data_IF_291850621852
#
_entry.id   IF_291850621852
#
_cell.length_a   1.000
_cell.length_b   1.000
_cell.length_c   1.000
_cell.angle_alpha   90.00
_cell.angle_beta   90.00
_cell.angle_gamma   90.00
#
_symmetry.space_group_name_H-M   'P 1'
#
loop_
_entity.id
_entity.type
_entity.pdbx_description
1 polymer ?
#
# COMPACT_ATOMS: atom_id res chain seq x y z
N UNK A 1 4.32 4.48 -5.69
CA UNK A 1 4.05 6.05 -5.73
C UNK A 1 5.28 6.57 -4.72
N UNK A 2 6.32 7.38 -5.09
CA UNK A 2 7.46 7.90 -4.77
C UNK A 2 6.50 9.25 -4.20
N UNK A 3 6.46 9.40 -3.26
CA UNK A 3 6.10 10.62 -2.47
C UNK A 3 7.58 11.84 -2.77
N UNK A 4 6.71 12.70 -3.56
CA UNK A 4 7.59 13.70 -4.16
C UNK A 4 8.36 14.77 -2.65
N UNK A 5 9.12 15.47 -2.46
CA UNK A 5 9.67 16.15 -1.81
C UNK A 5 8.44 17.30 -1.07
N UNK A 6 7.74 17.93 -1.88
CA UNK A 6 6.49 18.49 -0.93
C UNK A 6 5.40 17.51 -0.30
N UNK A 7 5.85 16.24 -1.03
CA UNK A 7 4.74 15.30 -0.39
C UNK A 7 5.18 14.77 0.79
N UNK A 8 6.14 15.06 1.64
CA UNK A 8 7.34 14.10 2.84
C UNK A 8 7.40 15.00 3.51
N UNK A 9 7.41 16.19 2.76
CA UNK A 9 7.85 17.91 3.67
C UNK A 9 6.72 17.58 4.68
N UNK A 10 5.30 17.20 4.54
CA UNK A 10 3.87 17.37 5.01
C UNK A 10 3.68 16.41 6.34
N UNK A 11 4.33 14.93 5.80
CA UNK A 11 4.11 14.15 6.91
C UNK A 11 4.43 14.72 8.44
N UNK A 12 4.12 14.78 9.33
CA UNK A 12 4.71 15.02 10.71
C UNK A 12 5.81 13.93 10.94
N UNK A 13 7.01 14.15 11.61
CA UNK A 13 7.89 13.32 11.98
C UNK A 13 8.57 11.89 10.74
N UNK A 14 8.85 12.71 9.84
CA UNK A 14 8.97 11.46 8.61
C UNK A 14 10.32 10.98 8.15
N UNK A 15 11.17 12.13 9.29
CA UNK A 15 12.43 11.50 9.65
C UNK A 15 12.64 10.31 10.43
N UNK A 16 11.18 9.94 11.50
CA UNK A 16 11.18 8.39 12.06
C UNK A 16 10.36 7.57 11.13
N UNK A 17 10.28 7.34 9.76
CA UNK A 17 9.49 6.75 9.36
C UNK A 17 10.21 5.53 9.09
N UNK A 18 11.40 6.37 8.66
CA UNK A 18 12.35 4.94 8.49
C UNK A 18 12.15 4.07 9.23
N UNK A 19 12.85 4.13 10.53
CA UNK A 19 12.65 3.37 12.15
C UNK A 19 11.54 2.41 12.15
N UNK A 20 10.67 2.47 11.53
CA UNK A 20 9.84 1.44 11.12
C UNK A 20 10.40 -0.03 10.12
N UNK A 21 11.11 -0.04 9.66
CA UNK A 21 11.70 -1.19 9.12
C UNK A 21 12.82 -1.41 10.38
N UNK A 22 12.81 -1.16 11.04
CA UNK A 22 13.74 -1.99 12.33
C UNK A 22 12.91 -3.71 12.86
N UNK A 23 11.64 -3.33 12.83
CA UNK A 23 10.96 -4.43 13.00
C UNK A 23 12.07 -5.40 11.63
N UNK A 24 12.52 -5.37 11.14
CA UNK A 24 13.31 -6.22 9.75
C UNK A 24 14.59 -7.06 10.78
N UNK A 25 14.94 -6.30 11.70
CA UNK A 25 15.74 -6.67 12.92
C UNK A 25 15.55 -8.45 13.47
N UNK A 26 14.09 -8.64 13.55
CA UNK A 26 13.42 -10.24 13.39
C UNK A 26 14.48 -11.25 12.09
N UNK A 27 14.56 -10.99 11.60
CA UNK A 27 15.23 -11.51 10.06
C UNK A 27 16.60 -12.12 11.59
N UNK A 28 17.23 -11.36 12.36
CA UNK A 28 18.84 -11.76 12.72
C UNK A 28 18.53 -12.78 13.77
N UNK A 29 17.01 -13.78 14.17
CA UNK A 29 17.02 -14.95 14.56
C UNK A 29 17.37 -16.04 13.64
N UNK A 30 17.84 -16.00 12.49
CA UNK A 30 18.64 -16.73 11.23
C UNK A 30 20.49 -16.42 11.56
N UNK A 31 20.58 -17.64 12.24
CA UNK A 31 22.42 -17.39 12.58
C UNK A 31 23.18 -16.72 11.72
N UNK A 32 22.73 -16.80 10.03
CA UNK A 32 23.48 -16.82 8.68
C UNK A 32 23.18 -14.78 8.30
N UNK A 33 22.19 -14.50 8.75
CA UNK A 33 21.13 -13.17 8.38
C UNK A 33 22.73 -12.18 8.84
N UNK A 34 23.02 -11.17 8.01
CA UNK A 34 23.22 -9.86 8.29
C UNK A 34 22.39 -8.83 7.45
N UNK A 35 22.52 -8.01 8.62
CA UNK A 35 21.45 -6.34 7.99
C UNK A 35 22.81 -5.43 7.86
N UNK A 36 22.61 -4.96 6.82
CA UNK A 36 22.84 -3.79 6.12
C UNK A 36 21.68 -2.55 7.07
N UNK A 37 21.77 -1.82 7.66
CA UNK A 37 20.79 -0.74 7.65
C UNK A 37 21.18 0.59 7.54
N UNK A 38 20.38 1.28 6.33
CA UNK A 38 20.49 2.47 6.03
C UNK A 38 19.27 3.66 6.23
N UNK A 39 19.67 5.05 6.65
CA UNK A 39 18.72 5.79 7.26
C UNK A 39 19.31 7.14 6.78
N UNK A 40 17.95 8.50 6.88
CA UNK A 40 18.46 9.85 6.27
C UNK A 40 19.40 9.93 7.57
N UNK A 41 19.22 9.98 8.56
CA UNK A 41 19.86 10.49 9.87
C UNK A 41 20.35 8.88 10.56
N UNK A 42 21.03 9.49 11.25
CA UNK A 42 21.62 8.87 12.75
C UNK A 42 20.53 8.21 13.09
N UNK A 43 20.30 6.99 13.62
CA UNK A 43 19.58 6.54 14.42
C UNK A 43 19.98 6.56 16.15
N UNK A 44 18.83 6.87 17.05
CA UNK A 44 18.78 6.80 18.14
C UNK A 44 19.59 5.58 18.85
N UNK A 45 20.29 5.64 19.52
CA UNK A 45 21.00 3.73 20.21
C UNK A 45 19.94 3.42 20.72
N UNK A 46 18.75 4.16 21.65
CA UNK A 46 17.67 3.71 22.50
C UNK A 46 17.07 2.84 21.28
N UNK A 47 16.61 3.88 20.39
CA UNK A 47 15.98 3.34 19.26
C UNK A 47 16.29 1.55 19.03
N UNK A 48 17.72 1.53 18.79
CA UNK A 48 18.16 0.03 18.20
C UNK A 48 18.41 -0.82 18.63
N UNK A 49 18.77 -0.44 20.21
CA UNK A 49 18.64 -1.15 20.93
C UNK A 49 16.99 -2.01 21.71
N UNK A 50 16.07 -0.80 21.72
CA UNK A 50 14.98 -1.23 22.15
C UNK A 50 14.76 -2.46 20.90
N UNK A 51 14.85 -1.93 19.21
CA UNK A 51 14.53 -3.59 18.19
C UNK A 51 15.37 -4.22 18.09
N UNK A 52 16.38 -4.40 18.99
CA UNK A 52 16.98 -5.38 19.57
C UNK A 52 16.76 -6.45 20.36
N UNK A 53 16.28 -5.84 21.41
CA UNK A 53 15.24 -6.78 22.62
C UNK A 53 14.27 -6.83 22.18
N UNK A 54 13.29 -6.64 20.81
CA UNK A 54 12.11 -7.22 20.44
C UNK A 54 12.64 -8.70 20.13
N UNK A 55 13.44 -8.72 19.70
CA UNK A 55 13.99 -10.08 18.84
C UNK A 55 14.25 -11.20 19.93
N UNK A 56 13.18 -12.30 20.05
CA UNK A 56 13.50 -12.76 20.79
C UNK A 56 14.27 -13.84 20.35
N UNK A 57 14.82 -14.84 21.63
CA UNK A 57 15.74 -15.77 21.51
C UNK A 57 17.51 -15.54 21.14
N UNK A 58 17.60 -13.93 20.70
CA UNK A 58 18.82 -13.21 20.38
C UNK A 58 19.34 -12.74 21.54
N UNK A 59 20.54 -13.12 22.02
CA UNK A 59 21.09 -11.95 23.10
C UNK A 59 21.44 -10.72 22.31
N UNK A 60 20.97 -9.61 22.61
CA UNK A 60 21.72 -7.78 22.01
C UNK A 60 23.02 -8.24 20.83
N UNK A 61 24.33 -8.49 22.09
CA UNK A 61 25.75 -8.65 21.45
C UNK A 61 25.54 -9.24 20.20
N UNK A 62 24.78 -10.21 20.37
CA UNK A 62 24.67 -11.19 18.76
C UNK A 62 24.39 -10.47 17.91
N UNK A 63 23.13 -9.86 17.89
CA UNK A 63 22.09 -9.26 16.95
C UNK A 63 23.04 -8.23 16.53
N UNK A 64 23.86 -7.46 17.29
CA UNK A 64 25.00 -5.89 17.29
C UNK A 64 25.91 -6.26 16.32
N UNK A 65 26.61 -7.74 16.40
CA UNK A 65 28.02 -8.10 15.53
C UNK A 65 26.96 -8.04 13.96
N UNK A 66 25.77 -8.27 13.83
CA UNK A 66 25.47 -8.67 12.92
C UNK A 66 24.83 -7.57 11.96
N UNK A 67 24.62 -6.74 12.55
CA UNK A 67 23.99 -5.09 11.85
C UNK A 67 24.77 -4.16 12.11
N UNK A 68 25.07 -3.88 10.50
CA UNK A 68 25.65 -2.01 10.03
C UNK A 68 24.72 -1.26 9.94
N UNK A 69 25.28 -0.41 10.58
CA UNK A 69 23.98 0.99 10.43
C UNK A 69 25.18 2.06 9.75
N UNK A 70 24.07 2.18 8.49
CA UNK A 70 25.06 3.79 7.80
C UNK A 70 23.73 4.70 8.05
N UNK A 71 24.19 6.13 7.80
CA UNK A 71 23.09 7.60 7.43
C UNK A 71 23.71 7.99 6.75
N UNK A 72 22.90 9.24 5.83
CA UNK A 72 23.18 9.94 5.02
C UNK A 72 23.80 11.20 5.62
N UNK A 73 23.46 11.44 7.45
CA UNK A 73 23.47 12.52 7.93
C UNK A 73 22.33 13.65 6.77
N UNK A 74 21.37 13.65 6.58
CA UNK A 74 20.71 14.55 5.78
C UNK A 74 19.46 14.18 6.26
N UNK A 75 18.35 15.47 6.55
CA UNK A 75 16.92 15.61 7.32
C UNK A 75 16.30 16.08 6.41
N UNK A 76 17.07 16.24 5.20
CA UNK A 76 15.91 16.77 3.74
C UNK A 76 14.43 16.17 3.86
N UNK A 77 13.78 16.14 3.55
CA UNK A 77 12.24 15.82 3.35
C UNK A 77 12.56 15.35 1.67
N UNK A 78 13.52 14.66 1.38
CA UNK A 78 13.90 13.94 0.38
C UNK A 78 13.80 12.41 0.57
N UNK A 79 13.54 11.86 -0.64
CA UNK A 79 13.57 10.23 -0.57
C UNK A 79 15.23 9.31 0.05
N UNK A 80 14.86 8.73 0.78
CA UNK A 80 15.83 8.14 1.20
C UNK A 80 17.35 7.17 0.34
N UNK A 81 16.64 6.80 -0.64
CA UNK A 81 17.47 6.25 -1.75
C UNK A 81 17.83 7.25 -2.76
N UNK A 82 17.17 8.51 -2.75
CA UNK A 82 17.95 9.16 -3.64
C UNK A 82 18.94 10.28 -3.11
N UNK A 83 18.75 10.42 -1.63
CA UNK A 83 19.95 10.74 -0.64
C UNK A 83 21.19 9.68 -1.20
N UNK A 84 20.62 8.26 -0.58
CA UNK A 84 21.97 7.64 -0.83
C UNK A 84 22.61 7.72 -1.91
N UNK A 85 22.10 7.65 -3.00
CA UNK A 85 22.51 8.07 -4.90
C UNK A 85 23.76 8.93 -5.08
N UNK A 86 23.20 9.91 -4.33
CA UNK A 86 24.18 11.59 -4.00
C UNK A 86 25.15 11.48 -3.69
N UNK A 87 25.61 10.39 -2.98
CA UNK A 87 26.35 9.77 -1.95
C UNK A 87 27.62 8.59 -2.67
N UNK A 88 27.81 8.68 -3.54
CA UNK A 88 28.91 7.86 -4.46
C UNK A 88 29.81 6.78 -3.34
N UNK A 89 30.59 7.88 -2.26
CA UNK A 89 31.08 7.38 -1.16
C UNK A 89 30.35 6.41 -0.34
N UNK A 90 29.15 6.82 0.56
CA UNK A 90 28.34 5.91 1.20
C UNK A 90 27.55 4.54 0.42
N UNK A 91 27.59 4.59 -1.09
CA UNK A 91 27.32 3.81 -1.96
C UNK A 91 28.49 2.69 -1.97
N UNK A 92 29.59 3.25 -2.27
CA UNK A 92 30.87 2.21 -1.76
C UNK A 92 31.23 1.54 -0.39
N UNK A 93 30.66 2.22 0.75
CA UNK A 93 30.88 1.77 1.44
C UNK A 93 29.79 0.46 2.12
N UNK A 94 28.67 0.67 1.51
CA UNK A 94 27.49 -0.50 1.77
C UNK A 94 27.96 -1.82 0.52
N UNK A 95 28.33 -1.28 -0.52
CA UNK A 95 28.83 -2.12 -1.34
C UNK A 95 30.00 -3.17 -0.36
N UNK A 96 31.12 -2.16 0.30
CA UNK A 96 32.00 -3.43 1.11
C UNK A 96 31.33 -4.41 1.96
N UNK A 97 30.70 -3.41 2.68
CA UNK A 97 29.71 -3.94 3.56
C UNK A 97 28.83 -5.10 3.28
N UNK A 98 28.32 -5.41 2.23
CA UNK A 98 27.57 -6.84 1.62
C UNK A 98 28.38 -7.48 1.30
N UNK A 99 30.28 -7.41 0.83
CA UNK A 99 30.69 -8.57 0.30
C UNK A 99 30.42 -9.17 -0.64
N UNK A 100 30.18 -10.28 -0.81
CA UNK A 100 28.96 -11.18 -1.76
C UNK A 100 27.64 -10.65 -2.51
N UNK A 101 27.58 -10.12 -3.36
CA UNK A 101 26.06 -9.64 -3.80
C UNK A 101 25.41 -11.28 -4.24
N UNK A 102 25.92 -11.72 -3.88
CA UNK A 102 24.99 -12.97 -4.79
C UNK A 102 24.50 -13.68 -3.50
N UNK A 103 24.86 -13.34 -2.03
CA UNK A 103 24.30 -13.48 -1.01
C UNK A 103 23.48 -12.21 -0.30
N UNK A 104 22.89 -11.51 -0.93
CA UNK A 104 22.56 -10.47 -0.57
C UNK A 104 21.54 -9.51 -1.34
N UNK A 105 20.35 -9.22 -0.85
CA UNK A 105 19.34 -8.39 -1.68
C UNK A 105 19.04 -7.38 -1.02
N UNK A 106 18.29 -5.99 -1.77
CA UNK A 106 17.94 -4.82 -1.16
C UNK A 106 16.44 -4.79 -0.98
N UNK A 107 16.10 -4.66 0.34
CA UNK A 107 14.53 -4.43 1.14
C UNK A 107 14.37 -2.81 1.09
N UNK A 108 13.14 -2.91 0.44
CA UNK A 108 12.83 -1.67 0.18
C UNK A 108 11.01 -1.33 1.04
N UNK A 109 10.40 -0.76 1.84
CA UNK A 109 9.42 -0.48 1.73
C UNK A 109 8.68 -0.10 0.56
N UNK A 110 8.98 0.33 -0.74
CA UNK A 110 8.36 0.71 -1.87
C UNK A 110 9.38 0.31 -2.95
N UNK A 111 9.19 -0.61 -4.32
CA UNK A 111 9.92 -0.13 -5.49
C UNK A 111 9.80 1.15 -6.03
N UNK A 112 10.61 1.81 -6.44
CA UNK A 112 10.79 2.99 -7.05
C UNK A 112 11.95 3.41 -8.38
N UNK A 113 12.22 4.07 -9.49
CA UNK A 113 13.32 3.43 -9.79
C UNK A 113 14.83 4.18 -9.24
N UNK A 114 14.64 4.70 -8.29
CA UNK A 114 15.80 4.96 -7.63
C UNK A 114 16.34 3.68 -6.69
N UNK A 115 15.13 3.34 -5.79
CA UNK A 115 15.84 1.57 -5.44
C UNK A 115 16.51 0.28 -6.17
N UNK A 116 15.82 0.51 -7.74
CA UNK A 116 16.05 -0.24 -8.73
C UNK A 116 17.96 0.31 -9.19
N UNK A 117 17.82 1.34 -9.75
CA UNK A 117 19.65 2.06 -9.95
C UNK A 117 20.33 2.09 -8.42
N UNK A 118 19.99 2.23 -7.19
CA UNK A 118 20.80 1.85 -6.48
C UNK A 118 20.91 0.19 -6.11
N UNK A 119 19.71 -0.95 -6.43
CA UNK A 119 19.91 -2.21 -6.36
C UNK A 119 21.16 -2.85 -7.26
N UNK A 120 20.97 -2.35 -8.48
CA UNK A 120 22.03 -1.87 -9.56
C UNK A 120 23.60 -1.39 -9.31
N UNK A 121 23.75 -0.22 -8.76
CA UNK A 121 25.17 -0.14 -8.32
C UNK A 121 25.56 -1.05 -7.05
N UNK A 122 25.16 -1.71 -6.39
CA UNK A 122 25.15 -2.35 -5.51
C UNK A 122 25.88 -3.96 -5.95
N UNK A 123 24.87 -3.95 -7.11
CA UNK A 123 24.67 -5.60 -7.77
C UNK A 123 24.20 -6.72 -7.35
N UNK A 124 23.22 -6.20 -6.37
CA UNK A 124 22.14 -6.98 -5.50
C UNK A 124 20.68 -6.89 -6.39
N UNK A 125 20.20 -8.03 -5.87
CA UNK A 125 18.64 -8.29 -6.41
C UNK A 125 17.85 -6.81 -5.68
N UNK A 126 17.14 -6.94 -6.58
CA UNK A 126 15.88 -5.96 -5.46
C UNK A 126 14.89 -6.45 -5.02
N UNK A 127 14.38 -6.95 -3.96
CA UNK A 127 13.09 -7.80 -3.14
C UNK A 127 12.34 -6.52 -3.30
N UNK A 128 11.33 -6.15 -4.06
CA UNK A 128 10.20 -5.63 -4.19
C UNK A 128 10.12 -5.61 -5.44
N UNK A 129 8.67 -5.30 -5.83
CA UNK A 129 8.08 -4.88 -7.39
C UNK A 129 8.96 -3.83 -8.39
N UNK A 130 8.88 -4.27 -9.26
CA UNK A 130 10.01 -3.36 -10.12
C UNK A 130 9.36 -2.26 -10.49
N UNK A 131 9.80 -0.99 -10.50
CA UNK A 131 9.04 -0.06 -11.22
C UNK A 131 8.14 0.42 -12.30
N UNK A 132 8.72 -0.29 -12.97
CA UNK A 132 8.16 -0.90 -14.65
C UNK A 132 6.30 -1.37 -14.65
N UNK A 133 6.27 -2.11 -13.31
CA UNK A 133 5.53 -2.92 -12.81
C UNK A 133 4.23 -1.55 -12.00
N UNK A 134 4.94 -0.69 -11.67
CA UNK A 134 4.08 0.22 -10.79
C UNK A 134 2.36 0.50 -11.38
N UNK A 135 1.89 0.46 -12.34
CA UNK A 135 1.03 0.83 -13.19
C UNK A 135 -0.18 -0.51 -12.80
N UNK A 136 0.21 -1.57 -12.23
CA UNK A 136 -0.79 -2.63 -11.85
C UNK A 136 -1.70 -2.62 -10.22
N UNK A 137 -0.05 -1.40 -9.60
CA UNK A 137 -0.95 -0.99 -8.42
C UNK A 137 -1.72 0.23 -8.22
N UNK A 138 -2.06 1.31 -9.14
CA UNK A 138 -2.83 2.23 -9.52
C UNK A 138 -4.25 2.01 -9.25
N UNK A 139 -5.25 2.51 -8.98
CA UNK A 139 -6.63 2.25 -9.04
C UNK A 139 -7.14 1.67 -10.10
N UNK A 140 -7.14 2.35 -11.46
CA UNK A 140 -7.29 1.74 -12.85
C UNK A 140 -6.86 0.62 -13.12
N UNK A 141 -5.16 0.11 -12.14
CA UNK A 141 -4.66 -1.26 -13.01
C UNK A 141 -5.20 -2.26 -11.79
N UNK A 142 -5.20 -1.89 -10.72
CA UNK A 142 -5.94 -2.59 -9.39
C UNK A 142 -6.84 -3.42 -9.91
N UNK A 143 -8.00 -2.73 -10.84
CA UNK A 143 -9.16 -3.12 -10.67
C UNK A 143 -9.11 -3.81 -12.24
N UNK A 144 -8.19 -3.46 -13.22
CA UNK A 144 -8.44 -4.33 -14.14
C UNK A 144 -7.50 -6.28 -13.33
N UNK A 145 -6.37 -6.45 -12.56
CA UNK A 145 -5.99 -6.90 -11.87
C UNK A 145 -7.46 -7.83 -11.37
N UNK A 146 -7.66 -7.42 -10.61
CA UNK A 146 -9.14 -8.08 -9.59
C UNK A 146 -10.36 -8.37 -11.05
N UNK A 147 -10.54 -7.63 -12.04
CA UNK A 147 -11.59 -8.51 -13.00
C UNK A 147 -10.70 -9.78 -13.60
N UNK A 148 -9.60 -9.78 -14.17
CA UNK A 148 -8.74 -10.50 -14.41
C UNK A 148 -8.84 -11.82 -14.01
N UNK A 149 -8.47 -11.66 -12.32
CA UNK A 149 -8.66 -12.66 -11.01
C UNK A 149 -9.97 -13.26 -10.96
N UNK A 150 -10.80 -12.84 -11.87
CA UNK A 150 -12.73 -13.18 -11.33
C UNK A 150 -12.84 -12.18 -10.01
N UNK A 151 -12.03 -11.34 -9.28
CA UNK A 151 -12.53 -10.43 -8.01
C UNK A 151 -13.59 -9.59 -8.58
N UNK A 152 -14.47 -9.38 -8.19
CA UNK A 152 -15.64 -8.23 -8.22
C UNK A 152 -15.09 -7.25 -7.99
N UNK A 153 -15.34 -6.18 -8.43
CA UNK A 153 -14.76 -4.84 -8.33
C UNK A 153 -16.67 -3.76 -8.03
N UNK A 154 -16.61 -2.78 -7.48
CA UNK A 154 -17.72 -1.51 -7.64
C UNK A 154 -17.86 -1.53 -9.05
N UNK A 155 -19.17 -1.20 -9.40
CA UNK A 155 -19.05 -0.37 -10.81
C UNK A 155 -18.71 0.58 -11.08
N UNK A 156 -18.10 0.70 -12.32
CA UNK A 156 -17.20 1.87 -12.73
C UNK A 156 -16.06 2.48 -13.54
N UNK A 157 -15.88 3.00 -13.98
CA UNK A 157 -14.80 3.59 -14.99
C UNK A 157 -13.58 3.68 -15.13
N UNK A 158 -12.44 3.57 -15.50
CA UNK A 158 -11.12 3.45 -15.29
C UNK A 158 -10.12 4.33 -16.48
N UNK A 159 -9.56 5.08 -15.99
CA UNK A 159 -8.22 5.17 -16.90
C UNK A 159 -9.07 6.89 -17.42
N UNK A 160 -10.03 7.85 -16.70
CA UNK A 160 -10.20 9.27 -16.32
C UNK A 160 -8.96 10.35 -16.69
N UNK A 161 -9.20 11.14 -17.81
CA UNK A 161 -8.54 12.46 -17.40
C UNK A 161 -8.40 13.31 -17.68
N UNK A 162 -9.72 14.18 -17.71
CA UNK A 162 -10.30 15.25 -17.60
C UNK A 162 -11.80 15.16 -16.68
N UNK A 163 -12.21 16.35 -16.53
CA UNK A 163 -13.54 16.59 -15.86
C UNK A 163 -14.64 16.01 -16.84
N UNK A 164 -14.80 16.24 -18.01
CA UNK A 164 -15.97 15.76 -18.94
C UNK A 164 -15.53 14.91 -18.68
N UNK A 165 -14.93 13.23 -18.77
CA UNK A 165 -14.68 11.66 -18.83
C UNK A 165 -15.45 11.57 -17.53
N UNK A 166 -14.85 12.14 -16.16
CA UNK A 166 -15.15 12.48 -14.68
C UNK A 166 -17.04 12.43 -14.70
N UNK A 167 -17.38 13.51 -15.86
CA UNK A 167 -19.15 13.88 -15.42
C UNK A 167 -19.59 12.94 -16.31
N UNK A 168 -19.01 12.06 -17.37
CA UNK A 168 -19.74 11.51 -18.33
C UNK A 168 -19.32 10.05 -17.88
N UNK A 169 -18.92 9.42 -17.19
CA UNK A 169 -18.70 8.29 -15.89
C UNK A 169 -19.65 8.34 -14.84
N UNK A 170 -19.91 9.46 -14.42
CA UNK A 170 -20.71 9.91 -12.92
C UNK A 170 -22.25 9.49 -13.89
N UNK A 171 -22.35 10.21 -15.10
CA UNK A 171 -23.85 10.23 -15.83
C UNK A 171 -24.04 8.64 -16.25
N UNK A 172 -23.34 7.85 -16.78
CA UNK A 172 -23.22 6.73 -17.23
C UNK A 172 -23.68 5.53 -15.74
N UNK A 173 -22.65 6.15 -14.88
CA UNK A 173 -23.21 5.06 -13.90
C UNK A 173 -24.59 5.09 -13.09
N UNK A 174 -25.11 6.34 -12.72
CA UNK A 174 -26.39 7.16 -12.55
C UNK A 174 -27.69 6.50 -13.76
N UNK A 175 -27.28 6.44 -14.98
CA UNK A 175 -28.07 5.96 -15.96
C UNK A 175 -28.37 4.44 -15.44
N UNK A 176 -27.22 3.84 -15.48
CA UNK A 176 -27.13 2.13 -15.45
C UNK A 176 -28.41 1.90 -14.05
N UNK A 177 -27.84 2.44 -12.88
CA UNK A 177 -28.65 2.63 -11.20
C UNK A 177 -28.93 3.88 -11.15
N UNK A 178 -30.50 4.25 -11.84
CA UNK A 178 -31.04 5.13 -11.13
C UNK A 178 -31.55 5.81 -9.21
N UNK A 179 -31.21 4.10 -8.76
CA UNK A 179 -31.01 4.62 -7.17
C UNK A 179 -29.81 4.84 -6.83
N UNK A 180 -28.63 4.87 -7.68
CA UNK A 180 -26.89 5.26 -7.44
C UNK A 180 -27.41 6.18 -6.42
N UNK A 181 -26.84 6.55 -5.24
CA UNK A 181 -27.18 8.23 -4.35
C UNK A 181 -25.90 8.62 -4.26
N UNK A 182 -24.75 8.01 -4.44
CA UNK A 182 -23.17 8.37 -4.47
C UNK A 182 -22.53 8.07 -5.39
N UNK A 183 -21.45 8.13 -5.61
CA UNK A 183 -19.94 8.02 -6.63
C UNK A 183 -18.98 7.95 -5.81
N UNK A 184 -17.91 7.46 -5.59
CA UNK A 184 -16.68 7.55 -5.44
C UNK A 184 -15.49 7.87 -6.40
N UNK A 185 -14.75 9.57 -6.98
CA UNK A 185 -13.55 9.62 -7.74
C UNK A 185 -12.27 9.28 -7.04
N UNK A 186 -11.56 8.78 -7.63
CA UNK A 186 -10.30 8.19 -6.84
C UNK A 186 -8.93 8.64 -7.81
N UNK A 187 -8.21 9.39 -7.43
CA UNK A 187 -7.09 9.64 -8.30
C UNK A 187 -6.16 8.47 -8.58
N UNK A 188 -5.09 7.88 -9.58
CA UNK A 188 -4.79 6.90 -9.51
C UNK A 188 -3.72 6.30 -8.72
N UNK A 189 -2.78 7.43 -8.68
CA UNK A 189 -1.88 7.52 -7.36
C UNK A 189 -1.81 8.31 -6.62
N UNK A 190 -2.07 8.06 -5.42
CA UNK A 190 -2.97 8.92 -4.62
C UNK A 190 -2.21 8.23 -2.83
N UNK A 191 -1.93 8.97 -2.28
CA UNK A 191 -1.12 8.65 -0.76
C UNK A 191 -2.57 8.48 0.19
N UNK A 192 -3.01 7.38 0.68
CA UNK A 192 -4.09 7.46 1.28
C UNK A 192 -5.31 7.43 0.67
N UNK A 193 -6.17 8.52 1.64
CA UNK A 193 -7.52 8.67 1.20
C UNK A 193 -7.27 10.53 0.43
N UNK A 194 -5.85 10.44 0.20
CA UNK A 194 -5.77 12.15 0.10
C UNK A 194 -6.06 12.49 -1.71
N UNK A 195 -6.72 11.73 -2.78
CA UNK A 195 -7.22 11.66 -4.15
C UNK A 195 -8.55 11.17 -4.19
N UNK A 196 -9.34 10.91 -3.25
CA UNK A 196 -10.91 10.44 -3.08
C UNK A 196 -11.70 11.96 -3.02
N UNK A 197 -12.54 11.97 -3.35
CA UNK A 197 -13.50 12.36 -3.97
C UNK A 197 -15.24 11.94 -4.24
N UNK A 198 -15.92 12.15 -2.76
CA UNK A 198 -17.48 11.85 -2.92
C UNK A 198 -18.06 12.63 -3.90
N UNK A 199 -19.13 12.09 -4.73
CA UNK A 199 -19.97 12.58 -5.61
C UNK A 199 -21.55 12.54 -5.22
N UNK A 200 -22.39 13.79 -4.55
CA UNK A 200 -23.65 12.97 -4.27
C UNK A 200 -24.90 13.38 -5.67
N UNK A 201 -25.62 12.59 -5.67
CA UNK A 201 -26.61 12.90 -6.58
C UNK A 201 -27.65 13.51 -5.94
N UNK A 202 -27.66 13.74 -4.71
CA UNK A 202 -29.17 14.57 -4.16
C UNK A 202 -29.87 15.36 -5.35
N UNK A 203 -30.89 15.34 -5.53
CA UNK A 203 -31.09 16.32 -6.66
C UNK A 203 -30.80 16.31 -8.03
N UNK A 204 -30.17 15.05 -8.14
CA UNK A 204 -29.92 15.20 -9.77
C UNK A 204 -31.27 15.03 -10.45
N UNK A 205 -31.86 15.91 -11.70
CA UNK A 205 -32.39 16.20 -12.74
C UNK A 205 -32.60 14.34 -13.50
N UNK A 206 -34.01 14.23 -14.04
CA UNK A 206 -34.23 12.93 -14.71
C UNK A 206 -33.76 13.65 -16.27
N UNK A 207 -33.51 14.61 -16.29
CA UNK A 207 -33.09 15.24 -18.10
C UNK A 207 -32.40 15.86 -18.10
N UNK A 208 -31.33 15.85 -19.01
CA UNK A 208 -29.69 16.61 -18.72
C UNK A 208 -28.51 16.44 -18.03
N UNK A 209 -28.90 15.38 -17.02
CA UNK A 209 -28.34 14.75 -15.99
C UNK A 209 -26.74 15.17 -16.52
N UNK A 210 -25.98 14.81 -17.46
CA UNK A 210 -24.48 15.08 -17.61
C UNK A 210 -24.22 16.70 -17.60
N UNK A 211 -24.96 17.81 -18.33
CA UNK A 211 -25.27 18.57 -17.93
C UNK A 211 -24.83 19.73 -16.72
N UNK A 212 -25.59 18.95 -15.87
CA UNK A 212 -26.01 19.00 -14.14
C UNK A 212 -24.89 18.93 -13.56
N UNK A 213 -24.42 17.63 -13.70
CA UNK A 213 -23.33 16.86 -13.17
C UNK A 213 -21.97 17.67 -13.39
N UNK A 214 -21.81 18.05 -14.71
CA UNK A 214 -20.95 19.23 -14.98
C UNK A 214 -20.64 20.50 -14.02
N UNK A 215 -22.13 21.33 -14.06
CA UNK A 215 -22.33 22.22 -13.37
C UNK A 215 -22.29 22.04 -11.96
N UNK A 216 -22.26 20.77 -11.42
CA UNK A 216 -22.65 20.45 -9.75
C UNK A 216 -21.22 20.03 -9.13
N UNK A 217 -20.18 19.60 -10.01
CA UNK A 217 -18.94 18.45 -9.72
C UNK A 217 -18.28 19.42 -8.92
N UNK A 218 -17.75 20.56 -9.45
CA UNK A 218 -16.71 21.69 -8.83
C UNK A 218 -16.99 21.98 -7.24
N UNK A 219 -18.92 21.65 -7.00
CA UNK A 219 -19.57 22.46 -5.71
C UNK A 219 -19.74 21.59 -4.96
N UNK A 220 -20.13 20.26 -5.54
CA UNK A 220 -20.17 18.90 -4.96
C UNK A 220 -19.44 18.01 -4.70
N UNK A 221 -18.07 18.06 -4.77
CA UNK A 221 -16.86 17.13 -4.66
C UNK A 221 -16.40 17.88 -3.15
N UNK A 222 -16.89 16.71 -2.27
CA UNK A 222 -16.75 16.41 -0.94
C UNK A 222 -15.11 15.80 -0.84
N UNK A 223 -13.64 15.97 -0.53
CA UNK A 223 -12.81 15.58 -0.44
C UNK A 223 -12.41 15.15 0.92
N UNK A 224 -11.48 13.63 0.71
CA UNK A 224 -11.72 12.96 1.93
C UNK A 224 -10.41 13.75 2.45
N UNK A 225 -9.66 14.64 1.93
CA UNK A 225 -8.38 15.00 2.71
C UNK A 225 -8.17 16.68 2.62
N UNK A 226 -8.89 17.76 3.54
CA UNK A 226 -9.24 19.00 3.56
C UNK A 226 -7.44 19.55 3.52
N UNK A 227 -7.19 20.76 3.22
CA UNK A 227 -7.73 21.50 2.38
C UNK A 227 -7.33 21.16 0.62
N UNK A 228 -8.17 20.90 -0.76
CA UNK A 228 -8.05 20.55 -1.57
C UNK A 228 -9.00 21.65 -2.20
N UNK A 229 -8.72 21.93 -3.14
CA UNK A 229 -9.90 22.69 -4.57
C UNK A 229 -9.84 21.75 -5.55
N UNK A 230 -11.13 22.28 -6.61
CA UNK A 230 -11.65 21.18 -7.56
C UNK A 230 -10.11 21.46 -8.74
N UNK A 231 -9.71 22.59 -8.68
CA UNK A 231 -9.09 23.25 -9.41
C UNK A 231 -7.43 22.04 -9.51
N UNK A 232 -7.46 22.31 -8.11
CA UNK A 232 -5.80 21.81 -7.80
C UNK A 232 -6.36 19.83 -8.11
N UNK A 233 -7.59 19.41 -7.74
CA UNK A 233 -8.01 18.40 -8.15
C UNK A 233 -7.17 17.50 -9.73
N UNK A 234 -8.28 18.84 -10.24
CA UNK A 234 -8.24 18.30 -11.89
C UNK A 234 -6.61 18.48 -12.41
N UNK A 235 -5.58 19.30 -12.10
CA UNK A 235 -4.32 19.35 -12.49
C UNK A 235 -3.64 17.84 -11.97
N UNK A 236 -4.03 17.32 -10.92
CA UNK A 236 -3.27 16.07 -10.54
C UNK A 236 -4.31 15.24 -11.77
N UNK A 237 -5.89 15.18 -11.77
CA UNK A 237 -6.07 14.03 -12.63
C UNK A 237 -6.05 14.08 -14.09
N UNK A 238 -5.47 15.51 -15.05
CA UNK A 238 -5.03 15.18 -15.94
C UNK A 238 -3.39 14.36 -16.17
N UNK A 239 -2.74 14.66 -15.13
CA UNK A 239 -1.36 13.86 -14.76
C UNK A 239 -1.56 12.53 -14.25
N UNK A 240 -2.53 12.05 -13.24
CA UNK A 240 -2.14 10.84 -12.71
C UNK A 240 -3.43 10.03 -13.34
N UNK A 241 -4.59 10.39 -14.03
CA UNK A 241 -6.09 9.76 -14.23
C UNK A 241 -6.68 9.60 -12.80
N UNK A 242 -7.70 9.20 -13.30
CA UNK A 242 -8.88 8.85 -11.91
C UNK A 242 -9.33 7.01 -12.21
N UNK A 243 -10.28 6.59 -11.63
CA UNK A 243 -11.28 6.03 -11.27
C UNK A 243 -12.77 6.61 -11.31
N UNK A 244 -14.24 6.25 -11.51
CA UNK A 244 -14.93 6.87 -10.96
C UNK A 244 -15.74 5.44 -10.50
N UNK A 245 -16.26 5.15 -9.41
CA UNK A 245 -16.50 4.18 -8.79
C UNK A 245 -17.88 4.42 -8.09
N UNK A 246 -18.94 3.42 -7.87
CA UNK A 246 -20.44 3.48 -7.38
C UNK A 246 -19.91 3.29 -5.49
N UNK A 247 -20.24 4.32 -5.02
CA UNK A 247 -20.54 4.06 -3.38
C UNK A 247 -20.99 2.87 -2.83
N UNK A 248 -20.26 2.12 -2.89
CA UNK A 248 -21.19 0.86 -2.10
C UNK A 248 -21.91 0.71 -0.86
N UNK A 249 -22.90 1.25 -0.28
CA UNK A 249 -23.74 1.38 0.87
C UNK A 249 -24.26 -0.17 1.22
N UNK A 250 -24.34 -0.48 2.18
CA UNK A 250 -24.62 -1.40 3.49
C UNK A 250 -25.07 -1.04 4.17
N UNK A 251 -25.89 -2.00 5.05
CA UNK A 251 -26.31 -2.26 6.87
C UNK A 251 -25.25 -2.46 7.45
N UNK A 252 -23.87 -2.90 7.16
CA UNK A 252 -22.82 -3.17 7.58
C UNK A 252 -21.89 -2.90 6.71
N UNK A 253 -20.39 -2.40 6.59
CA UNK A 253 -19.16 -2.53 5.69
C UNK A 253 -17.87 -2.90 6.46
N UNK A 254 -17.23 -4.10 6.03
CA UNK A 254 -15.71 -3.99 6.41
C UNK A 254 -14.84 -3.89 5.75
N UNK A 255 -13.47 -3.67 5.97
CA UNK A 255 -12.28 -3.13 4.90
C UNK A 255 -11.25 -4.33 5.33
N UNK A 256 -11.13 -5.34 4.88
CA UNK A 256 -10.02 -6.40 5.34
C UNK A 256 -9.40 -6.08 4.18
N UNK A 257 -8.09 -6.71 4.87
CA UNK A 257 -7.15 -6.56 3.82
C UNK A 257 -6.22 -7.66 4.15
N UNK A 258 -5.37 -8.26 3.19
CA UNK A 258 -4.46 -9.71 3.05
C UNK A 258 -2.74 -9.48 2.95
N UNK A 259 -2.08 -9.69 3.30
CA UNK A 259 -0.60 -9.32 3.18
C UNK A 259 -0.14 -10.22 1.97
N UNK A 260 0.39 -10.20 1.40
CA UNK A 260 0.83 -11.35 0.26
C UNK A 260 2.34 -11.07 0.39
N UNK A 261 3.37 -12.26 -0.05
CA UNK A 261 4.42 -12.16 -0.64
C UNK A 261 4.58 -13.37 -1.38
N UNK A 262 5.28 -12.78 -2.69
CA UNK A 262 5.40 -13.15 -4.18
C UNK A 262 7.04 -13.51 -4.15
N UNK A 263 7.19 -14.63 -4.17
CA UNK A 263 8.43 -14.85 -4.23
C UNK A 263 9.39 -14.71 -5.26
N UNK A 264 10.50 -14.75 -6.07
CA UNK A 264 10.97 -14.70 -7.24
C UNK A 264 10.65 -15.72 -8.21
N UNK A 265 10.59 -16.75 -7.80
CA UNK A 265 10.12 -17.99 -8.01
C UNK A 265 8.85 -18.27 -8.53
N UNK A 266 7.68 -17.07 -8.61
CA UNK A 266 6.30 -16.86 -8.72
C UNK A 266 5.49 -17.77 -7.62
N UNK A 267 5.98 -18.18 -6.63
CA UNK A 267 5.06 -18.76 -5.43
C UNK A 267 4.50 -17.53 -4.83
N UNK A 268 3.08 -17.61 -4.49
CA UNK A 268 2.66 -16.86 -3.65
C UNK A 268 2.35 -17.08 -1.90
N UNK A 269 2.42 -16.76 -1.50
CA UNK A 269 1.73 -16.71 0.33
C UNK A 269 1.37 -16.10 0.54
N UNK A 270 0.43 -16.20 1.53
CA UNK A 270 -0.71 -15.28 2.18
C UNK A 270 0.17 -15.33 3.27
N UNK A 271 0.30 -14.01 4.09
CA UNK A 271 1.08 -14.07 5.30
C UNK A 271 0.06 -13.56 6.51
N UNK A 272 -0.74 -12.66 6.13
CA UNK A 272 -1.86 -12.54 7.42
C UNK A 272 -2.99 -12.04 6.50
N UNK A 273 -4.01 -11.41 7.13
CA UNK A 273 -5.76 -11.03 6.79
C UNK A 273 -5.72 -10.34 8.35
N UNK A 274 -6.25 -8.78 8.23
CA UNK A 274 -6.56 -7.69 8.94
C UNK A 274 -7.83 -7.24 8.52
N UNK A 275 -8.73 -6.73 9.62
CA UNK A 275 -9.99 -5.51 9.55
C UNK A 275 -8.94 -4.48 9.76
N UNK A 276 -9.51 -3.76 8.47
CA UNK A 276 -8.45 -2.09 8.64
C UNK A 276 -9.85 -1.19 9.57
N UNK A 277 -9.66 -0.04 10.26
CA UNK A 277 -9.62 0.46 11.26
C UNK A 277 -9.15 1.83 10.76
N UNK A 278 -10.40 2.53 10.90
CA UNK A 278 -10.17 4.07 10.33
C UNK A 278 -10.37 4.83 11.10
N UNK A 279 -10.56 6.17 10.93
CA UNK A 279 -11.01 7.61 11.59
C UNK A 279 -11.30 8.30 10.51
N UNK A 280 -11.07 9.87 11.37
CA UNK A 280 -11.41 11.05 10.48
C UNK A 280 -12.67 11.52 10.33
N UNK A 281 -13.27 12.55 9.97
CA UNK A 281 -14.35 13.25 9.67
C UNK A 281 -15.26 12.33 8.52
N UNK A 282 -14.43 11.55 7.24
CA UNK A 282 -14.94 11.00 6.46
C UNK A 282 -14.89 9.69 6.91
N UNK A 283 -13.95 9.11 7.97
CA UNK A 283 -13.51 7.63 8.25
C UNK A 283 -12.81 6.98 7.12
N UNK A 284 -12.02 7.65 6.38
CA UNK A 284 -10.85 7.35 5.26
C UNK A 284 -9.90 7.50 5.77
N UNK A 285 -9.14 7.73 7.46
CA UNK A 285 -7.92 7.44 7.74
C UNK A 285 -7.35 6.41 8.50
N UNK A 286 -6.62 5.64 8.02
CA UNK A 286 -5.78 4.20 8.51
C UNK A 286 -5.40 4.31 10.23
N UNK A 287 -5.98 4.19 10.77
CA UNK A 287 -4.96 4.18 12.38
C UNK A 287 -4.43 2.87 12.63
N UNK A 288 -4.69 2.00 12.48
CA UNK A 288 -4.62 0.33 13.04
C UNK A 288 -5.70 -0.61 12.05
N UNK A 289 -5.41 -1.99 12.49
CA UNK A 289 -6.82 -3.17 12.23
C UNK A 289 -6.35 -3.73 13.29
N UNK A 290 -7.38 -4.46 12.94
CA UNK A 290 -7.37 -5.95 13.78
C UNK A 290 -6.77 -7.09 12.96
N UNK A 291 -6.11 -8.18 13.83
CA UNK A 291 -5.54 -9.32 13.60
C UNK A 291 -6.07 -10.67 14.39
N UNK A 292 -6.50 -11.96 13.14
CA UNK A 292 -6.89 -11.49 12.10
C UNK A 292 -7.73 -11.28 11.40
N UNK A 293 -8.12 -11.22 10.34
CA UNK A 293 -9.23 -10.36 10.13
C UNK A 293 -10.86 -11.41 10.28
N UNK A 294 -11.98 -10.43 10.49
CA UNK A 294 -13.21 -11.78 10.85
C UNK A 294 -13.30 -13.17 10.06
N UNK A 295 -13.53 -14.32 11.29
CA UNK A 295 -14.11 -15.51 11.04
C UNK A 295 -15.14 -15.43 9.96
N UNK A 296 -15.69 -14.25 9.63
CA UNK A 296 -17.18 -14.96 8.99
C UNK A 296 -16.54 -15.04 7.86
N UNK A 297 -15.47 -14.33 7.21
CA UNK A 297 -15.16 -14.10 5.64
C UNK A 297 -13.95 -13.56 5.98
N UNK A 298 -12.69 -14.00 6.44
CA UNK A 298 -11.29 -14.06 6.08
C UNK A 298 -10.97 -15.30 5.06
N UNK A 299 -11.27 -16.74 5.27
CA UNK A 299 -11.03 -17.52 4.27
C UNK A 299 -11.48 -17.43 2.87
N UNK A 300 -12.39 -16.15 2.48
CA UNK A 300 -12.81 -15.63 1.14
C UNK A 300 -11.94 -14.71 0.49
N UNK A 301 -11.83 -14.03 1.89
CA UNK A 301 -10.80 -12.98 1.25
C UNK A 301 -9.68 -13.25 1.17
N UNK A 302 -8.57 -14.71 1.96
CA UNK A 302 -7.48 -15.10 1.70
C UNK A 302 -7.74 -15.84 0.24
N UNK A 303 -8.86 -16.73 -0.14
CA UNK A 303 -9.31 -17.00 -1.76
C UNK A 303 -8.94 -16.02 -2.44
N UNK A 304 -9.45 -14.87 -2.39
CA UNK A 304 -9.47 -13.53 -3.49
C UNK A 304 -8.10 -13.21 -2.98
N UNK A 305 -7.78 -13.11 -2.64
CA UNK A 305 -6.46 -12.81 -2.33
C UNK A 305 -5.03 -13.35 -2.94
N UNK A 306 -5.68 -14.86 -2.76
CA UNK A 306 -4.55 -15.73 -3.70
C UNK A 306 -4.14 -15.92 -5.13
N UNK A 307 -5.83 -15.41 -5.66
CA UNK A 307 -5.86 -15.72 -6.80
C UNK A 307 -5.09 -14.43 -7.65
N UNK A 308 -5.36 -13.02 -7.15
CA UNK A 308 -4.71 -11.89 -7.63
C UNK A 308 -3.58 -11.95 -7.42
N UNK A 309 -2.86 -12.39 -6.12
CA UNK A 309 -1.09 -12.96 -6.27
C UNK A 309 -0.86 -13.60 -7.39
N UNK A 310 -1.19 -14.44 -7.86
CA UNK A 310 -1.10 -15.80 -8.85
C UNK A 310 -1.22 -15.03 -10.13
N UNK A 311 -2.23 -13.57 -10.39
CA UNK A 311 -2.12 -13.04 -11.45
C UNK A 311 -1.12 -12.11 -11.49
N UNK A 312 -0.80 -11.58 -10.47
CA UNK A 312 0.28 -10.41 -9.79
C UNK A 312 1.57 -11.39 -10.55
N UNK A 313 1.81 -12.42 -10.18
CA UNK A 313 3.08 -13.30 -10.27
C UNK A 313 3.46 -14.11 -11.74
N UNK A 314 2.33 -14.29 -12.32
CA UNK A 314 2.30 -14.11 -13.66
C UNK A 314 2.94 -13.52 -14.71
N UNK A 315 2.98 -11.94 -14.21
CA UNK A 315 2.92 -10.42 -14.67
C UNK A 315 4.82 -10.41 -13.83
N UNK A 316 5.31 -10.68 -13.52
CA UNK A 316 6.38 -11.17 -12.72
C UNK A 316 6.54 -9.85 -11.78
N UNK A 317 5.31 -10.07 -10.79
CA UNK A 317 5.47 -9.05 -9.43
C UNK A 317 5.85 -9.82 -8.62
N UNK A 318 7.19 -9.72 -7.76
CA UNK A 318 7.74 -10.06 -6.79
C UNK A 318 7.83 -8.86 -5.25
N UNK A 319 7.83 -9.43 -4.42
CA UNK A 319 8.32 -8.89 -3.30
C UNK A 319 7.10 -9.17 -1.94
N UNK A 320 7.04 -8.03 -1.28
CA UNK A 320 6.10 -8.07 -0.11
C UNK A 320 4.54 -7.04 -0.91
N UNK A 321 3.47 -7.02 -0.46
CA UNK A 321 2.25 -6.76 -1.05
C UNK A 321 1.24 -6.46 -0.15
N UNK A 322 0.13 -5.67 -0.41
CA UNK A 322 -1.24 -5.86 0.35
C UNK A 322 -2.34 -5.84 -0.62
N UNK A 323 -3.74 -6.07 -0.29
CA UNK A 323 -4.61 -6.62 -1.50
C UNK A 323 -5.75 -5.82 -0.20
N UNK A 324 -6.70 -4.24 -0.65
CA UNK A 324 -7.53 -4.22 0.18
C UNK A 324 -8.72 -4.34 -0.44
N UNK A 325 -9.60 -4.98 0.40
CA UNK A 325 -10.85 -5.02 -0.02
C UNK A 325 -12.40 -4.66 0.65
N UNK A 326 -13.54 -4.24 0.23
CA UNK A 326 -14.47 -4.05 0.75
C UNK A 326 -15.57 -4.89 1.18
N UNK A 327 -15.53 -5.41 2.20
CA UNK A 327 -17.03 -6.26 2.47
C UNK A 327 -18.19 -5.95 2.80
N UNK A 328 -19.19 -6.13 2.37
CA UNK A 328 -20.77 -5.41 2.66
C UNK A 328 -21.55 -6.77 3.10
N UNK A 329 -22.32 -6.38 4.14
CA UNK A 329 -23.51 -7.72 4.83
C UNK A 329 -24.66 -7.66 3.67
N UNK A 330 -24.83 -8.51 3.01
CA UNK A 330 -25.93 -8.65 2.55
C UNK A 330 -26.72 -9.68 3.43
N UNK A 331 -28.00 -10.33 2.81
CA UNK A 331 -29.08 -11.18 3.74
C UNK A 331 -28.52 -12.81 3.80
N UNK A 332 -27.81 -12.87 2.42
CA UNK A 332 -27.12 -14.55 2.61
C UNK A 332 -25.43 -14.88 3.03
N UNK A 333 -24.81 -13.60 3.89
CA UNK A 333 -23.40 -13.78 3.98
C UNK A 333 -23.01 -12.50 3.67
N UNK A 334 -21.88 -12.57 3.04
CA UNK A 334 -21.14 -11.28 3.01
C UNK A 334 -20.58 -11.12 1.39
N UNK A 335 -20.37 -9.81 0.79
CA UNK A 335 -20.45 -9.84 -0.45
C UNK A 335 -19.05 -8.87 -1.15
N UNK A 336 -17.86 -9.34 -1.47
CA UNK A 336 -16.57 -8.99 -1.47
C UNK A 336 -16.21 -8.01 -2.77
N UNK A 337 -15.52 -6.67 -2.84
CA UNK A 337 -15.08 -6.16 -3.57
C UNK A 337 -13.67 -5.59 -4.17
N UNK A 338 -12.76 -6.09 -4.77
CA UNK A 338 -11.05 -5.62 -4.79
C UNK A 338 -11.39 -3.86 -4.86
N UNK A 339 -10.53 -3.43 -3.48
CA UNK A 339 -10.59 -1.81 -3.70
C UNK A 339 -9.11 -1.43 -4.39
N UNK A 340 -8.19 -1.86 -3.80
CA UNK A 340 -6.19 -1.58 -4.14
C UNK A 340 -5.52 -2.57 -3.79
N UNK A 341 -4.33 -2.47 -5.08
CA UNK A 341 -3.73 -3.28 -4.86
C UNK A 341 -2.47 -2.49 -4.50
N UNK A 342 -1.58 -2.94 -3.04
CA UNK A 342 -0.62 -2.27 -2.68
C UNK A 342 0.29 -3.03 -3.08
N UNK A 343 1.37 -2.82 -4.29
CA UNK A 343 2.56 -3.19 -4.75
C UNK A 343 4.23 -3.23 -3.51
N UNK A 344 3.47 -2.66 -2.39
CA UNK A 344 4.88 -2.53 -1.75
C UNK A 344 3.95 -2.97 -0.18
N UNK A 345 5.04 -2.84 0.65
CA UNK A 345 4.87 -2.81 2.19
C UNK A 345 3.36 -1.85 2.96
N UNK A 346 2.28 -2.60 3.55
CA UNK A 346 1.62 -1.96 4.05
C UNK A 346 1.79 -1.47 5.34
N UNK A 347 -0.04 -1.32 5.64
CA UNK A 347 0.46 -0.77 7.17
C UNK A 347 0.07 -2.00 8.25
N UNK A 348 -0.10 -3.19 7.20
CA UNK A 348 -0.19 -4.19 8.89
C UNK A 348 1.22 -4.98 8.23
N UNK A 349 2.03 -4.38 7.54
CA UNK A 349 3.38 -5.56 7.22
C UNK A 349 4.24 -5.50 8.66
N UNK A 350 4.33 -3.95 9.22
CA UNK A 350 5.47 -3.70 10.45
C UNK A 350 4.01 -4.46 11.55
N UNK A 351 3.09 -4.11 12.00
CA UNK A 351 2.39 -4.89 13.12
C UNK A 351 2.55 -6.90 13.02
N UNK A 352 2.33 -7.10 11.47
CA UNK A 352 2.63 -8.45 11.30
C UNK A 352 4.05 -9.22 11.48
N UNK A 353 4.94 -8.52 11.09
CA UNK A 353 6.78 -8.77 11.91
C UNK A 353 6.50 -8.60 13.09
N UNK A 354 6.26 -7.55 13.88
CA UNK A 354 6.23 -7.65 15.12
C UNK A 354 5.32 -8.36 16.14
N UNK A 355 4.31 -9.16 15.34
CA UNK A 355 3.73 -10.21 16.39
C UNK A 355 4.65 -11.83 15.93
N UNK A 356 5.11 -11.73 14.91
CA UNK A 356 6.21 -12.92 14.79
C UNK A 356 7.15 -12.93 15.74
N UNK A 357 8.10 -11.32 16.01
CA UNK A 357 9.06 -10.89 16.55
C UNK A 357 8.80 -11.63 18.63
N UNK A 358 7.15 -11.47 19.21
CA UNK A 358 7.41 -11.25 19.83
C UNK A 358 6.41 -12.56 21.06
N UNK A 359 5.34 -13.59 19.70
CA UNK A 359 4.57 -14.56 19.98
C UNK A 359 5.64 -15.87 19.24
N UNK A 360 5.71 -16.70 19.87
CA UNK A 360 6.10 -17.68 18.67
C UNK A 360 4.91 -18.83 18.02
N UNK A 361 5.00 -18.38 16.89
CA UNK A 361 4.00 -19.66 16.01
C UNK A 361 3.85 -19.04 14.60
N UNK A 362 3.04 -19.29 13.61
CA UNK A 362 3.38 -19.32 12.38
C UNK A 362 1.40 -18.68 11.80
N UNK A 363 1.39 -18.43 10.55
CA UNK A 363 -0.18 -18.47 10.15
C UNK A 363 -0.54 -19.50 9.59
N UNK A 364 -1.62 -19.98 10.22
CA UNK A 364 -1.91 -21.17 9.13
C UNK A 364 -2.82 -20.32 8.34
N UNK A 365 -2.92 -20.49 6.86
CA UNK A 365 -3.53 -20.39 5.73
C UNK A 365 -4.42 -20.75 5.69
N UNK A 366 -4.64 -21.74 6.17
CA UNK A 366 -6.12 -23.01 5.83
C UNK A 366 -6.94 -22.12 7.02
N UNK A 367 -6.59 -21.76 8.15
CA UNK A 367 -7.87 -21.61 9.46
C UNK A 367 -8.27 -19.72 9.51
N UNK A 368 -6.51 -19.52 8.72
CA UNK A 368 -6.80 -17.92 8.76
C UNK A 368 -6.33 -17.19 9.96
N UNK A 369 -5.60 -18.29 11.23
CA UNK A 369 -5.21 -18.54 12.31
C UNK A 369 -4.26 -17.68 12.51
N UNK A 370 -3.53 -17.45 13.51
CA UNK A 370 -2.28 -17.08 13.79
C UNK A 370 -2.17 -18.49 14.73
N UNK A 371 -1.20 -19.86 14.56
CA UNK A 371 -1.21 -20.51 15.51
C UNK A 371 0.24 -20.65 16.92
N UNK A 372 0.35 -20.43 17.85
CA UNK A 372 0.95 -20.25 18.63
C UNK A 372 0.88 -21.19 19.53
#
# INVERSE_FOLDING_TARGET
MTLDHAGLAKIPGVRHYEERLLIFLQLLRRPETRIIYVTSDTLDPIVVEYALDLVSSLPNWHGRRRLTLFDCADCEPAPLTEKILRRPDLVQKIRQAIGDPFDACLVAFNGSPFERDLAMRLGVPLYAADPELSHLGSKSGSRRVFLESGVTVADGFEDLRDEHEVADALAALRTRDRGLRQAMIKLNDSFGAGGNVLFSFDGAPETGLRRWIASELPRRAVFASPPDSWERYLAKLVVMGAVVEQFVTASETRSPSAQLLISPAGTVRILSTQDQLFSGAANQIFVGGTFPANAEYRGEIQELALRVGETLAAKSVVGLLSIDFLSSRTTTGWRHYGLEINLRMGGGTAPYFLLHGLVEGEFDAQSGNYLG
#
